data_IF_215215147196
#
_entry.id   IF_215215147196
#
_cell.length_a   1.000
_cell.length_b   1.000
_cell.length_c   1.000
_cell.angle_alpha   90.00
_cell.angle_beta   90.00
_cell.angle_gamma   90.00
#
_symmetry.space_group_name_H-M   'P 1'
#
loop_
_entity.id
_entity.type
_entity.pdbx_description
1 polymer ?
#
# COMPACT_ATOMS: atom_id res chain seq x y z
N UNK A 1 -14.34 11.73 8.68
CA UNK A 1 -13.38 10.54 7.79
C UNK A 1 -14.16 10.12 7.14
N UNK A 2 -14.75 10.03 5.69
CA UNK A 2 -15.27 8.94 4.93
C UNK A 2 -14.18 7.85 5.44
N UNK A 3 -14.68 6.68 5.56
CA UNK A 3 -13.90 5.26 5.79
C UNK A 3 -13.72 4.60 4.08
N UNK A 4 -14.14 5.14 3.52
CA UNK A 4 -13.34 5.36 1.82
C UNK A 4 -12.55 5.44 1.64
N UNK A 5 -12.22 7.26 2.08
CA UNK A 5 -11.02 7.73 2.01
C UNK A 5 -9.81 7.00 2.66
N UNK A 6 -10.22 6.60 4.20
CA UNK A 6 -9.34 6.10 5.60
C UNK A 6 -8.70 4.58 4.26
N UNK A 7 -9.73 4.04 3.74
CA UNK A 7 -9.32 2.84 2.98
C UNK A 7 -8.46 2.99 1.79
N UNK A 8 -8.89 4.09 1.19
CA UNK A 8 -8.00 4.21 -0.11
C UNK A 8 -6.29 5.14 0.51
N UNK A 9 -6.60 5.69 1.43
CA UNK A 9 -5.06 6.03 1.89
C UNK A 9 -4.42 4.92 2.57
N UNK A 10 -4.77 3.98 2.76
CA UNK A 10 -4.07 2.34 3.00
C UNK A 10 -3.90 1.74 1.85
N UNK A 11 -4.41 2.21 1.19
CA UNK A 11 -3.76 1.21 -0.33
C UNK A 11 -2.48 1.99 -0.73
N UNK A 12 -3.04 3.67 -0.91
CA UNK A 12 -1.07 4.51 -0.75
C UNK A 12 -0.12 3.59 -0.12
N UNK A 13 -0.55 3.82 1.64
CA UNK A 13 0.38 2.88 2.30
C UNK A 13 0.87 1.54 2.00
N UNK A 14 -0.13 0.53 1.43
CA UNK A 14 0.37 -0.52 1.08
C UNK A 14 1.53 -0.44 -0.82
N UNK A 15 1.15 0.65 -1.66
CA UNK A 15 1.62 0.91 -2.52
C UNK A 15 3.29 1.56 -1.92
N UNK A 16 3.27 2.51 -1.00
CA UNK A 16 4.46 2.58 -0.58
C UNK A 16 5.36 1.48 -0.02
N UNK A 17 4.54 0.91 0.91
CA UNK A 17 5.65 -0.29 1.29
C UNK A 17 6.08 -1.74 0.27
N UNK A 18 5.34 -2.00 -0.42
CA UNK A 18 5.59 -2.38 -1.79
C UNK A 18 6.96 -2.11 -2.43
N UNK A 19 6.98 -0.83 -3.05
CA UNK A 19 7.87 0.12 -3.42
C UNK A 19 9.33 -0.01 -2.44
N UNK A 20 8.95 0.39 -1.31
CA UNK A 20 10.19 0.10 -0.52
C UNK A 20 10.94 -0.77 -0.37
N UNK A 21 10.40 -2.30 -0.45
CA UNK A 21 10.59 -3.55 0.10
C UNK A 21 10.92 -3.93 -1.49
N UNK A 22 10.38 -3.80 -2.53
CA UNK A 22 10.60 -3.97 -3.92
C UNK A 22 10.31 -3.14 -4.77
N UNK A 23 11.60 -2.00 -5.09
CA UNK A 23 11.69 -0.89 -5.33
C UNK A 23 11.71 -1.00 -7.56
N UNK A 24 11.52 -2.46 -7.68
CA UNK A 24 11.46 -2.74 -9.21
C UNK A 24 10.20 -3.07 -9.67
N UNK A 25 9.24 -3.35 -8.82
CA UNK A 25 7.47 -2.92 -8.99
C UNK A 25 7.07 -2.36 -9.67
N UNK A 26 5.81 -2.03 -9.96
CA UNK A 26 5.53 -0.70 -11.23
C UNK A 26 3.68 -1.29 -10.57
N UNK A 27 3.84 -0.33 -10.10
CA UNK A 27 1.82 -0.03 -9.41
C UNK A 27 1.22 0.34 -10.96
N UNK A 28 -0.16 -0.75 -10.32
CA UNK A 28 -1.35 -0.28 -10.99
C UNK A 28 -2.47 0.48 -10.94
N UNK A 29 -3.07 -0.14 -10.24
CA UNK A 29 -4.93 0.52 -9.65
C UNK A 29 -4.86 0.23 -8.15
N UNK A 30 -5.58 0.99 -7.19
CA UNK A 30 -5.50 0.78 -5.86
C UNK A 30 -6.87 1.63 -5.62
N UNK A 31 -8.19 1.00 -6.10
CA UNK A 31 -9.22 1.63 -5.64
C UNK A 31 -9.47 1.20 -4.00
N UNK A 32 -10.54 2.01 -3.17
CA UNK A 32 -11.10 1.57 -2.00
C UNK A 32 -12.55 0.58 -2.31
N UNK A 33 -12.91 -0.62 -1.43
CA UNK A 33 -13.98 -1.06 -1.84
C UNK A 33 -15.02 -1.34 -0.58
N UNK A 34 -15.90 -1.70 -1.04
CA UNK A 34 -16.81 -1.66 0.25
C UNK A 34 -16.76 -2.33 1.64
N UNK A 35 -15.42 -3.42 1.47
CA UNK A 35 -15.09 -3.82 2.57
C UNK A 35 -13.69 -3.57 2.96
N UNK A 36 -13.04 -3.34 2.26
CA UNK A 36 -11.61 -2.63 2.45
C UNK A 36 -10.91 -2.09 0.82
N UNK A 37 -9.67 -2.84 0.22
CA UNK A 37 -9.22 -2.16 -0.72
C UNK A 37 -8.14 -3.17 -1.23
N UNK A 38 -7.65 -2.96 -2.14
CA UNK A 38 -6.60 -3.88 -2.70
C UNK A 38 -5.75 -2.91 -3.75
N UNK A 39 -4.71 -3.38 -4.30
CA UNK A 39 -3.77 -3.07 -5.01
C UNK A 39 -2.69 -3.85 -6.40
N UNK A 40 -3.06 -3.62 -7.30
CA UNK A 40 -2.16 -4.33 -8.71
C UNK A 40 -0.92 -4.10 -8.82
N UNK A 41 0.15 -5.04 -8.67
CA UNK A 41 1.34 -4.87 -8.82
C UNK A 41 1.97 -5.40 -10.24
N UNK A 42 2.65 -5.09 -10.58
CA UNK A 42 3.67 -5.73 -11.64
C UNK A 42 4.95 -6.01 -11.26
N UNK A 43 4.52 -7.26 -10.46
CA UNK A 43 6.11 -8.22 -9.96
C UNK A 43 6.34 -9.14 -10.77
N UNK A 44 8.20 -9.47 -11.01
CA UNK A 44 8.62 -10.29 -11.47
C UNK A 44 7.89 -11.67 -11.23
N UNK A 45 8.30 -12.00 -9.98
CA UNK A 45 7.95 -12.87 -9.17
C UNK A 45 6.22 -12.65 -8.16
N UNK A 46 5.84 -13.77 -8.29
CA UNK A 46 4.26 -13.37 -7.42
C UNK A 46 4.55 -13.33 -5.84
N UNK A 47 3.55 -12.75 -4.89
CA UNK A 47 3.70 -12.69 -3.95
C UNK A 47 4.00 -14.31 -3.22
N UNK A 48 4.18 -14.32 -2.08
CA UNK A 48 4.31 -15.60 -1.51
C UNK A 48 3.70 -15.08 0.05
N UNK A 49 3.12 -15.96 0.88
CA UNK A 49 2.53 -15.38 2.23
C UNK A 49 3.47 -15.22 3.02
N UNK A 50 4.61 -14.86 2.98
CA UNK A 50 5.70 -14.64 3.75
C UNK A 50 6.11 -12.92 3.57
N UNK A 51 5.95 -12.99 2.34
CA UNK A 51 6.28 -11.69 1.22
C UNK A 51 4.92 -11.00 1.89
N UNK A 52 3.66 -11.41 2.40
CA UNK A 52 2.55 -11.09 2.97
C UNK A 52 3.03 -10.11 4.19
N UNK A 53 3.50 -10.98 5.21
CA UNK A 53 3.60 -10.70 6.22
C UNK A 53 5.08 -9.40 6.63
N UNK A 54 6.09 -9.33 5.88
CA UNK A 54 7.00 -8.43 5.33
C UNK A 54 6.23 -7.12 5.27
N UNK A 55 5.18 -7.14 3.80
CA UNK A 55 4.38 -5.73 3.59
C UNK A 55 3.80 -4.87 4.96
N UNK A 56 2.82 -6.41 5.21
CA UNK A 56 1.77 -5.66 6.67
C UNK A 56 3.18 -4.95 7.50
N UNK A 57 4.03 -5.62 8.34
CA UNK A 57 5.34 -5.50 8.72
C UNK A 57 5.46 -3.84 8.43
N UNK A 58 5.86 -3.42 7.35
CA UNK A 58 6.38 -2.11 7.17
C UNK A 58 5.43 -1.49 6.69
N UNK A 59 4.30 -1.56 6.47
CA UNK A 59 2.74 -0.94 6.18
C UNK A 59 2.56 -0.14 7.99
N UNK A 60 2.65 -0.93 9.11
CA UNK A 60 2.76 -0.70 9.95
C UNK A 60 3.92 0.45 10.47
N UNK A 61 5.17 0.16 10.07
CA UNK A 61 5.99 1.09 10.29
C UNK A 61 6.11 2.08 9.40
N UNK A 62 5.43 2.29 8.45
CA UNK A 62 5.03 3.55 7.69
C UNK A 62 4.41 4.43 8.75
N UNK A 63 2.97 3.78 8.73
CA UNK A 63 1.97 4.41 9.62
C UNK A 63 2.72 5.20 10.96
N UNK A 64 3.51 4.29 11.88
CA UNK A 64 3.86 5.00 12.49
C UNK A 64 5.08 6.29 12.69
N UNK A 65 5.44 6.26 11.60
CA UNK A 65 6.37 7.30 11.12
C UNK A 65 5.17 8.55 11.29
N UNK A 66 4.31 8.81 11.10
CA UNK A 66 2.81 9.93 10.88
C UNK A 66 3.29 10.53 9.93
N UNK A 67 3.93 10.15 8.93
CA UNK A 67 4.43 11.29 7.43
C UNK A 67 2.61 11.64 7.22
N UNK A 68 3.12 13.03 6.74
CA UNK A 68 1.85 13.71 6.07
C UNK A 68 1.76 13.05 5.03
N UNK A 69 0.26 12.89 4.21
CA UNK A 69 0.29 13.21 3.24
C UNK A 69 0.23 14.51 2.30
N UNK A 70 0.48 15.10 1.31
CA UNK A 70 1.03 16.01 0.42
C UNK A 70 0.51 15.37 -0.74
N UNK A 71 -0.31 16.84 -0.76
CA UNK A 71 -0.91 16.37 -2.99
C UNK A 71 -0.39 17.92 -3.19
N UNK A 72 0.23 17.59 -4.40
CA UNK A 72 0.66 18.84 -5.18
C UNK A 72 -0.11 18.83 -6.10
N UNK A 73 -0.40 20.44 -6.67
CA UNK A 73 -1.42 20.45 -7.87
C UNK A 73 -0.63 20.78 -9.13
#
# INVERSE_FOLDING_TARGET
>A
MDLDILRHSCSHVLACAVKELWPETKLGIGPSIDDGFYYDFDKKEPFTLEDLKKVEERMRQIINKKIPFTKED
#
